data_IF_517708868401
#
_entry.id   IF_517708868401
#
_cell.length_a   1.000
_cell.length_b   1.000
_cell.length_c   1.000
_cell.angle_alpha   90.00
_cell.angle_beta   90.00
_cell.angle_gamma   90.00
#
_symmetry.space_group_name_H-M   'P 1'
#
loop_
_entity.id
_entity.type
_entity.pdbx_description
1 polymer ?
#
# COMPACT_ATOMS: atom_id res chain seq x y z
N UNK A 1 -17.47 11.25 18.02
CA UNK A 1 -17.15 12.88 17.75
C UNK A 1 -17.53 13.02 16.11
N UNK A 2 -18.20 13.60 15.77
CA UNK A 2 -18.32 13.75 13.96
C UNK A 2 -16.79 14.80 13.81
N UNK A 3 -15.95 14.35 13.54
CA UNK A 3 -14.55 15.10 12.68
C UNK A 3 -14.97 15.33 11.61
N UNK A 4 -15.07 17.31 11.43
CA UNK A 4 -14.88 17.72 10.25
C UNK A 4 -14.51 16.78 9.35
N UNK A 5 -14.47 16.39 8.04
CA UNK A 5 -13.56 16.56 6.82
C UNK A 5 -12.21 16.48 6.96
N UNK A 6 -11.05 16.08 6.65
CA UNK A 6 -9.84 17.09 6.39
C UNK A 6 -9.59 17.46 4.93
N UNK A 7 -9.98 16.64 3.92
CA UNK A 7 -10.60 16.92 2.85
C UNK A 7 -12.23 17.06 1.85
N UNK A 8 -12.04 17.36 1.30
CA UNK A 8 -13.48 17.67 0.29
C UNK A 8 -13.88 16.22 -0.33
N UNK A 9 -11.93 15.31 -0.50
CA UNK A 9 -12.53 14.21 -1.19
C UNK A 9 -12.90 13.18 0.13
N UNK A 10 -13.68 12.09 -0.28
CA UNK A 10 -13.76 11.06 0.50
C UNK A 10 -12.68 10.21 0.85
N UNK A 11 -12.16 9.67 -0.75
CA UNK A 11 -11.03 8.93 -0.36
C UNK A 11 -9.96 9.20 0.39
N UNK A 12 -9.29 10.67 -0.08
CA UNK A 12 -8.06 11.17 0.84
C UNK A 12 -9.21 10.58 2.26
N UNK A 13 -9.83 11.31 2.73
CA UNK A 13 -10.07 10.89 4.04
C UNK A 13 -9.93 10.08 4.64
N UNK A 14 -10.44 9.02 3.81
CA UNK A 14 -10.19 7.10 4.09
C UNK A 14 -9.01 6.92 4.00
N UNK A 15 -7.98 7.66 2.89
CA UNK A 15 -6.24 6.94 3.29
C UNK A 15 -5.84 7.72 4.33
N UNK A 16 -6.28 8.87 4.49
CA UNK A 16 -5.50 9.71 5.54
C UNK A 16 -5.87 9.04 7.49
N UNK A 17 -7.13 8.67 7.28
CA UNK A 17 -7.75 7.51 8.49
C UNK A 17 -7.31 6.89 8.60
N UNK A 18 -6.58 5.92 7.95
CA UNK A 18 -6.12 4.68 7.66
C UNK A 18 -4.64 4.52 8.16
N UNK A 19 -4.37 5.80 7.54
CA UNK A 19 -2.76 6.34 7.60
C UNK A 19 -2.28 6.89 9.24
N UNK A 20 -3.38 7.20 10.01
CA UNK A 20 -3.33 8.23 10.84
C UNK A 20 -2.48 8.02 12.42
N UNK A 21 -1.45 6.86 11.97
CA UNK A 21 -0.74 6.55 12.51
C UNK A 21 0.59 7.65 12.76
N UNK A 22 0.73 8.31 11.67
CA UNK A 22 1.96 8.74 10.78
C UNK A 22 1.80 9.95 10.89
N UNK A 23 2.85 11.05 11.16
CA UNK A 23 2.82 12.48 10.17
C UNK A 23 2.08 13.02 9.09
N UNK A 24 1.12 13.74 9.13
CA UNK A 24 0.54 13.67 8.21
C UNK A 24 0.57 15.35 7.53
N UNK A 25 0.83 15.97 6.40
CA UNK A 25 0.86 17.72 6.20
C UNK A 25 0.05 17.62 4.94
N UNK A 26 -1.22 18.19 5.11
CA UNK A 26 -2.19 18.80 3.63
C UNK A 26 -1.39 19.81 2.66
N UNK A 27 -1.20 19.14 1.10
CA UNK A 27 -0.47 19.98 0.63
C UNK A 27 -1.35 20.53 -0.13
N UNK A 28 -2.12 19.90 -0.92
CA UNK A 28 -3.90 20.68 -1.41
C UNK A 28 -4.90 19.97 -1.28
N UNK A 29 -6.22 19.92 -1.78
CA UNK A 29 -7.27 19.55 -1.93
C UNK A 29 -7.17 17.74 -2.40
N UNK A 30 -6.41 17.53 -2.65
CA UNK A 30 -6.40 16.20 -3.83
C UNK A 30 -4.70 15.84 -3.10
N UNK A 31 -4.04 16.10 -2.19
CA UNK A 31 -2.74 15.83 -1.85
C UNK A 31 -2.49 15.67 -0.21
N UNK A 32 -1.62 14.88 0.42
CA UNK A 32 -1.28 14.98 1.33
C UNK A 32 0.39 14.59 1.43
N UNK A 33 1.31 14.83 2.28
CA UNK A 33 2.68 14.27 2.70
C UNK A 33 2.92 13.72 3.85
N UNK A 34 2.70 12.39 3.55
CA UNK A 34 3.00 11.21 4.99
C UNK A 34 4.74 11.71 5.22
N UNK A 35 5.28 11.84 6.72
CA UNK A 35 6.49 11.39 6.80
C UNK A 35 7.02 10.27 7.69
N UNK A 36 7.73 9.93 6.94
CA UNK A 36 7.97 8.58 7.54
C UNK A 36 9.19 8.63 8.34
N UNK A 37 10.12 9.29 7.93
CA UNK A 37 11.31 9.74 8.59
C UNK A 37 11.72 10.84 8.47
N UNK A 38 13.37 11.40 9.00
CA UNK A 38 13.74 13.26 8.68
C UNK A 38 13.95 12.71 6.85
N UNK A 39 14.36 12.12 6.22
CA UNK A 39 14.86 11.80 5.20
C UNK A 39 14.00 10.89 4.29
N UNK A 40 12.59 10.67 4.50
CA UNK A 40 11.55 9.55 3.73
C UNK A 40 10.47 10.46 3.63
N UNK A 41 9.92 10.71 2.66
CA UNK A 41 8.63 11.09 2.58
C UNK A 41 7.72 10.40 1.37
N UNK A 42 6.50 10.37 1.43
CA UNK A 42 5.29 9.75 0.72
C UNK A 42 4.60 10.60 0.46
N UNK A 43 4.91 10.88 -1.08
CA UNK A 43 3.25 12.02 -1.59
C UNK A 43 2.27 11.08 -1.58
N UNK A 44 0.56 11.61 -1.12
CA UNK A 44 -0.64 10.48 -1.18
C UNK A 44 -1.02 11.69 -2.29
N UNK A 45 -1.31 11.14 -3.24
CA UNK A 45 -2.65 12.15 -4.54
C UNK A 45 -3.42 11.32 -4.79
N UNK A 46 -4.67 11.50 -4.21
CA UNK A 46 -5.67 11.50 -5.23
C UNK A 46 -6.13 11.83 -6.30
N UNK A 47 -6.10 11.35 -7.35
CA UNK A 47 -7.26 11.32 -8.50
C UNK A 47 -8.21 11.07 -8.80
N UNK A 48 -9.41 11.55 -9.72
CA UNK A 48 -10.98 11.46 -9.88
C UNK A 48 -11.03 11.45 -11.42
N UNK A 49 -11.01 10.24 -12.40
CA UNK A 49 -11.42 10.11 -13.78
C UNK A 49 -13.16 9.77 -13.84
N UNK A 50 -13.31 10.63 -14.65
CA UNK A 50 -15.13 10.28 -15.41
C UNK A 50 -14.93 10.16 -16.63
N UNK A 51 -15.46 8.36 -16.40
CA UNK A 51 -15.92 7.47 -17.60
C UNK A 51 -16.88 7.25 -17.74
N UNK A 52 -17.38 7.98 -18.94
CA UNK A 52 -18.93 7.83 -19.51
C UNK A 52 -19.73 8.25 -18.23
N UNK A 53 -20.48 7.27 -17.45
CA UNK A 53 -21.32 7.67 -16.39
C UNK A 53 -20.90 7.03 -14.90
N UNK A 54 -19.40 6.41 -14.90
CA UNK A 54 -18.59 6.73 -13.78
C UNK A 54 -17.77 7.72 -13.58
N UNK A 55 -17.50 7.46 -11.87
CA UNK A 55 -16.24 8.05 -11.35
C UNK A 55 -15.43 6.91 -11.09
N UNK A 56 -13.95 6.94 -11.24
CA UNK A 56 -13.03 6.09 -10.93
C UNK A 56 -12.15 7.02 -10.15
N UNK A 57 -11.76 7.08 -8.94
CA UNK A 57 -11.46 7.41 -7.98
C UNK A 57 -9.93 6.23 -7.89
N UNK A 58 -8.49 7.09 -7.72
CA UNK A 58 -7.51 6.64 -7.80
C UNK A 58 -6.59 7.46 -6.75
N UNK A 59 -5.97 6.03 -5.50
CA UNK A 59 -5.00 6.91 -4.51
C UNK A 59 -3.48 6.80 -4.81
N UNK A 60 -2.59 7.35 -5.66
CA UNK A 60 -1.40 7.30 -5.99
C UNK A 60 -0.21 7.52 -4.62
N UNK A 61 0.54 6.67 -4.60
CA UNK A 61 1.80 6.77 -3.73
C UNK A 61 3.15 6.95 -4.22
N UNK A 62 3.76 8.17 -3.92
CA UNK A 62 5.13 8.21 -4.29
C UNK A 62 6.16 8.82 -3.34
N UNK A 63 6.92 7.94 -3.52
CA UNK A 63 8.30 7.94 -2.09
C UNK A 63 9.00 8.73 -2.73
N UNK A 64 9.46 9.83 -1.49
CA UNK A 64 10.62 11.03 -2.14
C UNK A 64 12.12 10.84 -0.80
N UNK A 65 12.89 10.74 -1.68
CA UNK A 65 13.82 10.62 -0.78
C UNK A 65 14.24 9.25 -0.62
N UNK A 66 15.69 8.84 0.25
CA UNK A 66 16.58 7.26 0.25
C UNK A 66 16.00 6.55 0.35
N UNK A 67 15.56 5.23 -0.05
CA UNK A 67 15.21 4.36 -0.19
C UNK A 67 16.65 3.51 0.57
N UNK A 68 16.83 3.09 1.22
CA UNK A 68 18.07 2.45 1.57
C UNK A 68 17.95 0.93 1.38
N UNK A 69 16.81 0.53 0.61
CA UNK A 69 16.31 -0.95 0.77
C UNK A 69 15.62 -1.53 -0.65
N UNK A 70 16.86 -1.61 -2.01
CA UNK A 70 16.46 -1.98 -3.09
C UNK A 70 16.51 -3.95 -3.10
N UNK A 71 15.43 -4.64 -2.50
CA UNK A 71 15.34 -6.05 -2.40
C UNK A 71 14.32 -6.14 -4.19
N UNK A 72 15.18 -6.30 -5.15
CA UNK A 72 14.83 -6.22 -5.99
C UNK A 72 14.38 -7.62 -6.18
N UNK A 73 13.55 -8.30 -7.09
CA UNK A 73 12.98 -9.93 -7.66
C UNK A 73 11.89 -10.48 -7.54
N UNK A 74 11.00 -11.22 -7.85
CA UNK A 74 10.26 -11.94 -8.21
C UNK A 74 9.99 -12.61 -6.98
N UNK A 75 8.75 -12.67 -6.36
CA UNK A 75 8.11 -13.62 -5.14
C UNK A 75 6.87 -14.46 -5.57
N UNK A 76 7.00 -15.31 -5.32
CA UNK A 76 5.58 -16.12 -5.83
C UNK A 76 4.56 -15.84 -3.88
N UNK A 77 3.02 -15.71 -4.33
CA UNK A 77 2.84 -15.20 -2.98
C UNK A 77 1.52 -15.99 -3.29
N UNK A 78 1.02 -16.94 -2.21
CA UNK A 78 0.43 -18.42 -2.12
C UNK A 78 -0.89 -17.84 -1.20
N UNK A 79 -1.92 -18.05 -1.21
CA UNK A 79 -3.06 -18.28 -0.54
C UNK A 79 -3.52 -19.50 0.30
N UNK A 80 -3.25 -20.40 0.95
CA UNK A 80 -3.58 -21.90 1.30
C UNK A 80 -4.84 -21.99 1.65
N UNK A 81 -5.37 -23.06 1.71
CA UNK A 81 -6.99 -23.15 2.15
C UNK A 81 -8.28 -23.44 0.43
N UNK A 82 -8.45 -24.20 0.49
CA UNK A 82 -9.47 -24.28 -0.22
C UNK A 82 -10.76 -23.64 0.19
N UNK A 83 -11.11 -23.74 1.35
CA UNK A 83 -12.44 -23.71 1.85
C UNK A 83 -12.13 -22.21 2.97
N UNK A 84 -11.33 -22.24 3.35
CA UNK A 84 -11.04 -20.82 4.35
C UNK A 84 -9.55 -20.23 4.02
N UNK A 85 -10.04 -19.01 3.95
CA UNK A 85 -9.14 -17.85 3.69
C UNK A 85 -7.74 -17.95 5.03
N UNK A 86 -6.38 -18.91 4.54
CA UNK A 86 -5.28 -18.36 5.06
C UNK A 86 -4.86 -17.62 4.96
N UNK A 87 -3.92 -16.71 5.74
CA UNK A 87 -2.82 -16.56 5.60
C UNK A 87 -2.20 -16.21 4.49
N UNK A 88 -1.77 -15.28 3.83
CA UNK A 88 -0.82 -15.51 2.96
C UNK A 88 0.44 -15.91 3.14
N UNK A 89 1.55 -16.38 2.20
CA UNK A 89 2.73 -16.91 2.11
C UNK A 89 3.52 -16.56 1.07
N UNK A 90 4.90 -15.63 1.54
CA UNK A 90 5.81 -15.19 0.46
C UNK A 90 6.65 -16.65 0.20
N UNK A 91 6.81 -17.10 -0.80
CA UNK A 91 7.54 -18.04 -1.31
C UNK A 91 8.67 -17.67 -2.48
N UNK A 92 9.61 -17.91 -2.60
CA UNK A 92 10.84 -17.43 -3.30
C UNK A 92 12.20 -18.66 -3.55
N UNK A 93 12.97 -17.63 -4.40
CA UNK A 93 14.37 -18.25 -5.15
C UNK A 93 15.36 -18.09 -3.55
N UNK A 94 16.12 -18.76 -3.33
CA UNK A 94 17.53 -18.66 -1.53
C UNK A 94 17.74 -17.12 -2.65
N UNK A 95 18.22 -16.35 -3.66
CA UNK A 95 18.47 -14.88 -3.52
C UNK A 95 17.49 -13.70 -3.46
N UNK A 96 15.93 -14.65 -2.96
CA UNK A 96 15.25 -13.79 -2.70
C UNK A 96 14.89 -13.57 -0.92
N UNK A 97 15.57 -14.63 -0.42
CA UNK A 97 15.07 -15.18 1.18
C UNK A 97 15.33 -13.83 2.00
N UNK A 98 15.74 -12.58 1.69
CA UNK A 98 16.10 -11.19 2.42
C UNK A 98 14.67 -11.03 2.47
N UNK A 99 14.12 -10.48 0.74
CA UNK A 99 12.79 -9.99 0.85
C UNK A 99 11.88 -10.72 1.29
N UNK A 100 11.47 -12.20 1.42
CA UNK A 100 10.74 -13.00 2.27
C UNK A 100 10.98 -12.56 3.71
N UNK A 101 11.37 -12.24 3.97
CA UNK A 101 12.14 -12.14 5.20
C UNK A 101 11.51 -11.24 5.97
N UNK A 102 11.68 -10.04 4.88
CA UNK A 102 11.60 -8.22 5.29
C UNK A 102 9.93 -8.40 4.98
N UNK A 103 9.09 -9.05 4.16
CA UNK A 103 7.65 -8.97 3.89
C UNK A 103 6.96 -9.66 5.12
N UNK A 104 7.42 -10.81 5.55
CA UNK A 104 6.78 -11.44 6.68
C UNK A 104 6.54 -10.50 8.12
N UNK A 105 7.70 -9.38 7.92
CA UNK A 105 7.29 -8.22 9.04
C UNK A 105 6.28 -7.57 9.05
N UNK A 106 5.10 -7.44 8.05
CA UNK A 106 4.49 -7.00 8.24
C UNK A 106 2.75 -7.81 8.23
N UNK A 107 2.35 -8.32 9.30
CA UNK A 107 0.82 -9.50 9.24
C UNK A 107 -0.18 -8.63 8.44
N UNK A 108 -0.10 -7.27 8.70
CA UNK A 108 -1.04 -6.20 8.11
C UNK A 108 -1.40 -6.26 6.47
N UNK A 109 -0.10 -6.39 5.52
CA UNK A 109 -0.02 -6.31 4.27
C UNK A 109 -0.17 -8.22 3.70
N UNK A 110 -0.11 -9.05 4.55
CA UNK A 110 -0.20 -10.26 4.24
C UNK A 110 -1.71 -10.56 4.45
N UNK A 111 -2.38 -9.89 5.28
CA UNK A 111 -4.01 -9.94 5.92
C UNK A 111 -4.33 -9.16 4.43
N UNK A 112 -3.93 -8.11 4.30
CA UNK A 112 -4.65 -6.85 3.16
C UNK A 112 -4.48 -7.96 1.23
N UNK A 113 -3.16 -8.67 1.66
CA UNK A 113 -3.52 -9.57 -0.15
C UNK A 113 -4.05 -11.04 0.54
N UNK A 114 -4.44 -11.14 1.54
CA UNK A 114 -5.45 -12.63 1.81
C UNK A 114 -7.03 -12.04 1.54
N UNK A 115 -7.32 -10.40 1.25
CA UNK A 115 -8.56 -10.32 1.11
C UNK A 115 -8.60 -10.39 -0.56
N UNK A 116 -7.62 -10.59 -1.38
CA UNK A 116 -7.81 -10.22 -2.85
C UNK A 116 -8.25 -11.77 -3.47
N UNK A 117 -9.44 -11.59 -4.24
CA UNK A 117 -9.80 -12.73 -4.86
C UNK A 117 -8.65 -13.69 -5.69
N UNK A 118 -7.23 -13.35 -5.57
CA UNK A 118 -6.19 -14.27 -6.33
C UNK A 118 -5.91 -14.95 -5.19
N UNK A 119 -5.99 -16.45 -5.20
CA UNK A 119 -5.03 -17.62 -4.51
C UNK A 119 -3.71 -17.56 -4.78
N UNK A 120 -3.17 -17.29 -6.34
CA UNK A 120 -1.88 -17.19 -6.30
C UNK A 120 -1.35 -16.02 -7.15
N UNK A 121 -0.46 -15.19 -7.01
CA UNK A 121 0.00 -14.11 -7.79
C UNK A 121 1.70 -13.99 -7.53
N UNK A 122 2.33 -13.23 -8.09
CA UNK A 122 3.54 -12.65 -8.04
C UNK A 122 3.76 -10.97 -7.97
N UNK A 123 4.87 -10.88 -7.09
CA UNK A 123 5.09 -9.44 -6.66
C UNK A 123 6.35 -9.74 -7.28
N UNK A 124 6.52 -8.43 -8.51
CA UNK A 124 8.00 -8.41 -8.84
C UNK A 124 7.97 -6.69 -8.66
N UNK A 125 9.19 -6.95 -7.74
CA UNK A 125 9.79 -5.56 -7.28
C UNK A 125 11.24 -5.44 -8.34
N UNK A 126 11.16 -4.31 -8.82
CA UNK A 126 11.86 -3.46 -9.48
C UNK A 126 12.50 -2.22 -9.09
N UNK A 127 14.11 -1.97 -8.95
CA UNK A 127 14.65 -0.58 -8.68
C UNK A 127 14.30 0.19 -9.44
#
# INVERSE_FOLDING_TARGET
MSSVPWFKNALMNMVLRDLSGWRCEKLTEHSAVLHLNAFTQVICHVQQKRLFMASIHSCEFRVKGTINYPLQGKIRVHQPGWLKRYPVIFTGSKSTAGLINYLNRFPNLQQALSELDYRRFTLVFTS
#
